data_IF_340391335895
#
_entry.id   IF_340391335895
#
_cell.length_a   1.000
_cell.length_b   1.000
_cell.length_c   1.000
_cell.angle_alpha   90.00
_cell.angle_beta   90.00
_cell.angle_gamma   90.00
#
_symmetry.space_group_name_H-M   'P 1'
#
loop_
_entity.id
_entity.type
_entity.pdbx_description
1 polymer ?
#
# COMPACT_ATOMS: atom_id res chain seq x y z
N UNK A 1 15.21 -43.64 -47.00
CA UNK A 1 13.97 -43.00 -46.96
C UNK A 1 13.61 -41.74 -47.84
N UNK A 2 13.64 -41.43 -49.01
CA UNK A 2 13.77 -40.87 -49.91
C UNK A 2 12.20 -40.01 -50.23
N UNK A 3 11.70 -39.36 -49.89
CA UNK A 3 10.01 -38.80 -49.91
C UNK A 3 10.64 -37.44 -50.38
N UNK A 4 10.33 -36.73 -51.34
CA UNK A 4 9.86 -35.80 -51.84
C UNK A 4 8.97 -34.44 -51.51
N UNK A 5 10.05 -33.89 -51.37
CA UNK A 5 9.74 -32.19 -51.79
C UNK A 5 8.86 -31.52 -52.64
N UNK A 6 7.59 -31.30 -52.31
CA UNK A 6 6.39 -30.44 -53.23
C UNK A 6 6.14 -29.25 -53.27
N UNK A 7 6.67 -28.57 -53.67
CA UNK A 7 6.52 -27.18 -53.51
C UNK A 7 5.88 -26.48 -54.78
N UNK A 8 4.61 -26.75 -55.37
CA UNK A 8 4.22 -25.92 -56.69
C UNK A 8 2.54 -25.78 -56.91
N UNK A 9 2.09 -25.00 -56.09
CA UNK A 9 0.72 -24.66 -56.15
C UNK A 9 0.19 -23.22 -55.88
N UNK A 10 1.22 -22.47 -56.94
CA UNK A 10 1.03 -20.89 -56.97
C UNK A 10 -0.34 -21.20 -57.88
N UNK A 11 -1.50 -21.05 -57.04
CA UNK A 11 -2.78 -20.91 -58.00
C UNK A 11 -3.33 -19.58 -58.08
N UNK A 12 -2.86 -19.00 -59.13
CA UNK A 12 -3.33 -17.65 -59.93
C UNK A 12 -4.60 -17.47 -60.18
N UNK A 13 -5.42 -16.69 -59.33
CA UNK A 13 -6.55 -16.70 -59.62
C UNK A 13 -6.74 -15.15 -60.22
N UNK A 14 -7.30 -15.45 -61.64
CA UNK A 14 -8.06 -14.93 -62.34
C UNK A 14 -8.50 -13.25 -62.06
N UNK A 15 -8.24 -12.01 -62.22
CA UNK A 15 -9.60 -10.90 -62.07
C UNK A 15 -10.11 -10.92 -63.18
N UNK A 16 -11.83 -11.67 -62.67
CA UNK A 16 -12.96 -11.56 -63.55
C UNK A 16 -13.62 -9.93 -62.74
N UNK A 17 -13.38 -9.19 -63.65
CA UNK A 17 -14.01 -8.16 -63.54
C UNK A 17 -15.36 -8.26 -63.51
N UNK A 18 -16.54 -8.32 -62.62
CA UNK A 18 -17.75 -7.79 -62.83
C UNK A 18 -18.00 -6.83 -62.77
N UNK A 19 -18.39 -6.13 -63.90
CA UNK A 19 -18.79 -5.32 -63.77
C UNK A 19 -20.19 -5.03 -63.91
N UNK A 20 -21.27 -5.28 -62.69
CA UNK A 20 -22.52 -5.30 -62.67
C UNK A 20 -22.74 -3.83 -61.94
N UNK A 21 -23.54 -3.00 -62.76
CA UNK A 21 -24.54 -2.27 -62.20
C UNK A 21 -25.62 -2.53 -61.71
N UNK A 22 -25.48 -3.01 -60.64
CA UNK A 22 -26.91 -2.96 -59.34
C UNK A 22 -26.66 -1.61 -58.31
N UNK A 23 -27.31 -0.82 -58.84
CA UNK A 23 -28.03 0.31 -57.57
C UNK A 23 -28.50 -0.21 -56.07
N UNK A 24 -27.30 -0.46 -55.43
CA UNK A 24 -27.69 -0.51 -54.41
C UNK A 24 -28.33 0.32 -53.03
N UNK A 25 -29.69 0.15 -52.99
CA UNK A 25 -30.49 1.41 -52.42
C UNK A 25 -29.68 1.39 -51.05
N UNK A 26 -29.43 3.02 -50.96
CA UNK A 26 -29.46 3.60 -49.45
C UNK A 26 -29.87 3.12 -48.52
N UNK A 27 -29.51 2.09 -48.11
CA UNK A 27 -30.09 1.62 -46.76
C UNK A 27 -29.45 2.15 -45.50
N UNK A 28 -29.80 4.09 -45.77
CA UNK A 28 -29.29 4.52 -44.35
C UNK A 28 -29.90 4.02 -43.15
N UNK A 29 -28.61 2.98 -42.67
CA UNK A 29 -28.73 2.09 -41.49
C UNK A 29 -28.13 3.43 -40.55
N UNK A 30 -29.33 3.92 -39.56
CA UNK A 30 -29.01 4.51 -38.27
C UNK A 30 -28.62 4.06 -37.65
N UNK A 31 -26.79 3.93 -37.52
CA UNK A 31 -26.71 3.29 -36.18
C UNK A 31 -26.76 3.90 -35.44
N UNK A 32 -28.02 2.76 -34.40
CA UNK A 32 -28.45 3.08 -33.03
C UNK A 32 -27.09 3.86 -32.06
N UNK A 33 -27.51 4.80 -31.56
CA UNK A 33 -26.36 5.50 -30.30
C UNK A 33 -26.08 4.31 -30.07
N UNK A 34 -24.62 3.82 -29.90
CA UNK A 34 -24.05 2.93 -29.19
C UNK A 34 -24.26 3.12 -27.76
N UNK A 35 -24.97 3.44 -26.87
CA UNK A 35 -24.57 3.37 -25.58
C UNK A 35 -23.54 2.48 -24.88
N UNK A 36 -22.48 2.24 -25.27
CA UNK A 36 -21.53 1.69 -24.97
C UNK A 36 -20.66 2.06 -23.89
N UNK A 37 -21.53 1.73 -22.63
CA UNK A 37 -21.00 1.65 -21.31
C UNK A 37 -19.82 2.47 -21.79
N UNK A 38 -19.34 4.06 -20.92
CA UNK A 38 -17.88 4.63 -21.49
C UNK A 38 -16.62 4.28 -21.03
N UNK A 39 -15.78 3.97 -21.57
CA UNK A 39 -14.72 2.95 -20.90
C UNK A 39 -14.06 3.65 -19.88
N UNK A 40 -13.89 2.68 -18.51
CA UNK A 40 -13.50 3.47 -17.40
C UNK A 40 -12.94 4.70 -17.37
N UNK A 41 -12.98 5.93 -16.65
CA UNK A 41 -11.43 7.05 -16.78
C UNK A 41 -9.99 6.52 -16.73
N UNK A 42 -10.09 5.35 -16.19
CA UNK A 42 -8.68 4.58 -15.96
C UNK A 42 -8.01 4.66 -16.96
N UNK A 43 -8.82 3.86 -17.61
CA UNK A 43 -8.92 3.02 -18.61
C UNK A 43 -8.14 3.66 -20.17
N UNK A 44 -8.88 5.06 -20.25
CA UNK A 44 -8.62 6.49 -21.04
C UNK A 44 -7.63 7.14 -20.70
N UNK A 45 -7.01 7.20 -19.27
CA UNK A 45 -5.87 7.63 -18.71
C UNK A 45 -4.62 6.84 -19.76
N UNK A 46 -4.66 5.41 -19.37
CA UNK A 46 -3.46 4.29 -19.40
C UNK A 46 -3.75 4.27 -21.02
N UNK A 47 -4.43 4.70 -21.81
CA UNK A 47 -3.95 4.91 -23.38
C UNK A 47 -3.74 5.88 -24.00
N UNK A 48 -4.01 7.20 -23.41
CA UNK A 48 -3.06 8.11 -23.13
C UNK A 48 -1.80 8.55 -23.37
N UNK A 49 -1.34 7.75 -21.90
CA UNK A 49 0.03 7.44 -21.36
C UNK A 49 0.58 6.51 -22.22
N UNK A 50 0.46 5.30 -22.75
CA UNK A 50 0.81 4.56 -24.26
C UNK A 50 1.14 5.53 -25.27
N UNK A 51 0.17 6.67 -25.77
CA UNK A 51 0.75 7.58 -26.95
C UNK A 51 2.02 8.36 -26.12
N UNK A 52 1.85 8.91 -24.71
CA UNK A 52 2.98 9.62 -24.39
C UNK A 52 4.25 8.87 -24.18
N UNK A 53 4.10 7.72 -24.22
CA UNK A 53 5.17 6.49 -23.81
C UNK A 53 6.15 6.26 -25.30
N UNK A 54 5.16 6.28 -26.08
CA UNK A 54 5.46 6.17 -28.02
C UNK A 54 6.19 7.19 -27.88
N UNK A 55 6.03 8.30 -28.05
CA UNK A 55 6.38 9.68 -28.19
C UNK A 55 8.22 9.48 -27.03
N UNK A 56 7.89 9.18 -26.08
CA UNK A 56 9.49 9.27 -24.71
C UNK A 56 9.95 8.24 -25.40
N UNK A 57 9.85 7.68 -26.30
CA UNK A 57 10.86 6.01 -26.50
C UNK A 57 11.28 5.44 -24.98
N UNK A 58 10.37 5.18 -23.90
CA UNK A 58 10.39 5.00 -22.88
C UNK A 58 9.96 3.14 -23.11
N UNK A 59 11.14 2.07 -23.55
CA UNK A 59 11.04 0.75 -24.21
C UNK A 59 10.61 0.19 -22.62
N UNK A 60 10.47 0.44 -21.49
CA UNK A 60 9.65 -0.67 -20.21
C UNK A 60 8.28 0.04 -19.72
N UNK A 61 8.36 1.04 -19.88
CA UNK A 61 6.92 1.57 -19.48
C UNK A 61 5.59 1.89 -20.95
N UNK A 62 6.74 1.32 -21.81
CA UNK A 62 5.78 1.06 -23.30
C UNK A 62 5.19 -0.51 -23.49
N UNK A 63 6.35 -1.67 -23.10
CA UNK A 63 5.80 -2.97 -22.86
C UNK A 63 4.36 -3.17 -22.06
N UNK A 64 5.51 -2.34 -20.69
CA UNK A 64 4.00 -2.55 -19.38
C UNK A 64 2.61 -1.97 -19.74
N UNK A 65 2.78 -0.96 -20.53
CA UNK A 65 1.41 -0.52 -21.07
C UNK A 65 0.91 -1.30 -22.20
N UNK A 66 1.83 -1.95 -22.83
CA UNK A 66 1.02 -2.72 -23.77
C UNK A 66 0.77 -4.04 -23.41
N UNK A 67 1.10 -4.65 -22.51
CA UNK A 67 0.79 -5.77 -21.56
C UNK A 67 -0.55 -5.54 -20.82
N UNK A 68 -0.59 -4.56 -20.32
CA UNK A 68 -2.05 -4.01 -19.18
C UNK A 68 -3.09 -3.92 -20.65
N UNK A 69 -2.97 -3.29 -22.01
CA UNK A 69 -4.30 -3.12 -22.52
C UNK A 69 -4.26 -4.62 -23.37
N UNK A 70 -3.64 -5.35 -23.54
CA UNK A 70 -3.98 -6.73 -23.83
C UNK A 70 -4.46 -7.25 -23.03
N UNK A 71 -3.98 -6.98 -21.54
CA UNK A 71 -4.54 -8.02 -21.06
C UNK A 71 -6.22 -7.58 -20.68
N UNK A 72 -6.35 -6.31 -20.76
CA UNK A 72 -7.63 -5.97 -20.79
C UNK A 72 -8.81 -6.48 -22.04
N UNK A 73 -8.49 -6.18 -23.15
CA UNK A 73 -8.96 -7.20 -23.92
C UNK A 73 -9.07 -8.21 -24.24
N UNK A 74 -7.97 -9.37 -23.59
CA UNK A 74 -8.11 -11.11 -23.33
C UNK A 74 -9.29 -10.71 -22.47
N UNK A 75 -9.18 -10.02 -20.92
CA UNK A 75 -10.34 -9.99 -20.14
C UNK A 75 -11.54 -10.05 -21.04
N UNK A 76 -11.70 -8.87 -21.77
CA UNK A 76 -13.36 -8.74 -22.69
C UNK A 76 -13.88 -10.01 -22.97
N UNK A 77 -13.05 -11.06 -23.70
CA UNK A 77 -12.92 -12.15 -24.21
C UNK A 77 -13.04 -13.59 -23.08
N UNK A 78 -13.01 -13.05 -22.39
CA UNK A 78 -13.17 -13.90 -21.27
C UNK A 78 -14.49 -14.16 -20.05
N UNK A 79 -14.91 -14.98 -19.49
CA UNK A 79 -16.14 -14.74 -18.50
C UNK A 79 -16.91 -13.50 -17.75
N UNK A 80 -15.50 -12.89 -17.12
CA UNK A 80 -14.78 -12.17 -16.75
C UNK A 80 -14.29 -10.28 -17.58
N UNK A 81 -14.80 -9.44 -18.16
CA UNK A 81 -14.89 -8.54 -18.61
C UNK A 81 -14.65 -7.32 -17.51
N UNK A 82 -13.45 -6.66 -17.93
CA UNK A 82 -13.34 -5.05 -16.99
C UNK A 82 -14.08 -4.37 -17.69
N UNK A 83 -14.96 -4.36 -16.28
CA UNK A 83 -15.62 -3.03 -16.72
C UNK A 83 -15.66 -1.77 -15.85
N UNK A 84 -15.04 -1.87 -14.60
CA UNK A 84 -14.87 -0.96 -13.54
C UNK A 84 -13.22 -0.17 -13.26
N UNK A 85 -13.46 0.35 -12.72
CA UNK A 85 -11.88 0.76 -12.05
C UNK A 85 -11.27 0.19 -11.21
N UNK A 86 -11.95 -0.58 -10.32
CA UNK A 86 -11.54 -1.48 -9.70
C UNK A 86 -10.90 -2.22 -9.97
N UNK A 87 -11.63 -3.26 -10.95
CA UNK A 87 -11.46 -4.49 -11.43
C UNK A 87 -10.30 -4.38 -12.92
N UNK A 88 -9.91 -3.21 -12.94
CA UNK A 88 -8.37 -2.76 -13.51
C UNK A 88 -7.18 -2.63 -13.15
N UNK A 89 -7.32 -1.89 -11.69
CA UNK A 89 -6.40 -1.80 -10.28
C UNK A 89 -6.66 -3.40 -9.83
N UNK A 90 -7.16 -3.98 -9.78
CA UNK A 90 -7.17 -5.43 -9.85
C UNK A 90 -5.97 -6.28 -10.17
N UNK A 91 -6.38 -5.71 -11.56
CA UNK A 91 -5.40 -6.70 -12.76
C UNK A 91 -3.97 -6.36 -12.57
N UNK A 92 -3.78 -5.10 -12.65
CA UNK A 92 -2.04 -4.08 -12.28
C UNK A 92 -1.80 -4.52 -11.16
N UNK A 93 -2.56 -4.86 -10.03
CA UNK A 93 -1.88 -5.82 -9.09
C UNK A 93 -1.85 -6.71 -9.15
N UNK A 94 -2.67 -7.85 -9.61
CA UNK A 94 -2.20 -8.66 -10.61
C UNK A 94 -0.80 -9.25 -11.15
N UNK A 95 -0.59 -8.38 -12.13
CA UNK A 95 0.33 -8.04 -12.90
C UNK A 95 1.77 -7.75 -12.73
N UNK A 96 1.55 -6.90 -11.67
CA UNK A 96 2.61 -6.68 -10.78
C UNK A 96 3.29 -7.53 -10.21
N UNK A 97 2.50 -8.34 -9.39
CA UNK A 97 2.86 -9.70 -8.81
C UNK A 97 3.41 -10.84 -9.71
N UNK A 98 2.90 -11.17 -10.96
CA UNK A 98 3.56 -11.86 -11.57
C UNK A 98 4.77 -11.29 -12.21
N UNK A 99 4.96 -10.22 -12.47
CA UNK A 99 6.47 -9.49 -13.32
C UNK A 99 7.16 -9.92 -11.60
N UNK A 100 6.84 -9.42 -10.69
CA UNK A 100 7.84 -9.65 -8.85
C UNK A 100 8.33 -11.31 -9.36
N UNK A 101 7.27 -12.51 -9.26
CA UNK A 101 7.23 -13.80 -9.70
C UNK A 101 8.11 -14.26 -10.47
N UNK A 102 8.48 -13.53 -11.53
CA UNK A 102 9.16 -13.94 -12.88
C UNK A 102 10.57 -13.07 -12.63
N UNK A 103 10.55 -12.49 -11.98
CA UNK A 103 12.18 -11.64 -11.87
C UNK A 103 12.81 -12.24 -10.35
N UNK A 104 12.08 -12.74 -9.95
CA UNK A 104 12.59 -13.77 -8.95
C UNK A 104 13.20 -15.06 -9.63
N UNK A 105 12.44 -15.11 -10.27
CA UNK A 105 12.63 -16.82 -10.79
C UNK A 105 13.64 -16.94 -12.27
N UNK A 106 13.76 -15.34 -12.91
CA UNK A 106 14.91 -15.61 -13.76
C UNK A 106 16.13 -14.73 -12.77
N UNK A 107 16.24 -14.38 -11.62
CA UNK A 107 17.52 -14.43 -11.14
C UNK A 107 18.20 -15.99 -10.56
N UNK A 108 17.33 -16.57 -10.12
CA UNK A 108 17.88 -18.06 -9.92
C UNK A 108 18.06 -18.78 -10.69
N UNK A 109 17.28 -18.00 -11.77
CA UNK A 109 17.74 -19.00 -13.36
C UNK A 109 19.20 -18.38 -13.85
N UNK A 110 20.25 -17.36 -13.03
CA UNK A 110 21.64 -16.63 -14.18
C UNK A 110 21.06 -15.67 -14.82
N UNK A 111 19.54 -15.49 -15.39
CA UNK A 111 19.28 -14.70 -15.74
C UNK A 111 18.91 -13.43 -15.49
N UNK A 112 19.76 -12.35 -15.13
CA UNK A 112 19.94 -11.01 -14.77
C UNK A 112 19.72 -9.81 -15.75
N UNK A 113 19.97 -9.95 -16.85
CA UNK A 113 19.42 -8.98 -17.80
C UNK A 113 17.86 -8.95 -18.01
N UNK A 114 17.44 -10.09 -17.67
CA UNK A 114 15.86 -10.21 -17.85
C UNK A 114 15.29 -10.19 -16.75
N UNK A 115 16.10 -10.21 -15.56
CA UNK A 115 14.82 -9.86 -14.01
C UNK A 115 15.33 -8.63 -14.11
N UNK A 116 16.17 -8.03 -14.71
CA UNK A 116 16.24 -6.18 -14.43
C UNK A 116 14.78 -5.64 -15.25
N UNK A 117 14.75 -6.14 -16.36
CA UNK A 117 13.24 -6.16 -17.41
C UNK A 117 12.27 -5.90 -16.44
N UNK A 118 11.99 -7.39 -16.04
CA UNK A 118 11.11 -7.63 -15.11
C UNK A 118 10.46 -6.49 -14.02
N UNK A 119 11.49 -6.71 -13.14
CA UNK A 119 11.34 -5.44 -11.95
C UNK A 119 11.37 -3.87 -12.84
N UNK A 120 12.06 -3.73 -13.35
CA UNK A 120 11.51 -2.36 -14.31
C UNK A 120 9.65 -2.15 -14.47
N UNK A 121 9.73 -3.24 -15.24
CA UNK A 121 7.92 -3.38 -15.37
C UNK A 121 7.67 -3.45 -14.03
N UNK A 122 7.37 -4.31 -13.35
CA UNK A 122 7.15 -4.44 -11.82
C UNK A 122 6.74 -3.14 -10.89
N UNK A 123 8.10 -2.16 -11.08
CA UNK A 123 8.04 -0.97 -10.66
C UNK A 123 6.71 -0.12 -11.40
N UNK A 124 6.61 -0.24 -12.99
CA UNK A 124 5.80 0.73 -13.41
C UNK A 124 4.68 0.44 -13.05
N UNK A 125 3.94 -1.15 -12.90
CA UNK A 125 2.69 -1.49 -12.42
C UNK A 125 2.27 -1.21 -11.34
N UNK A 126 3.42 -1.19 -10.22
CA UNK A 126 2.82 -0.73 -8.84
C UNK A 126 2.71 1.11 -8.59
N UNK A 127 3.53 1.42 -10.15
CA UNK A 127 3.03 2.78 -10.25
C UNK A 127 1.65 3.51 -9.96
N UNK A 128 1.43 2.72 -11.37
CA UNK A 128 0.18 3.08 -11.37
C UNK A 128 -1.29 2.37 -10.95
N UNK A 129 -0.50 1.11 -10.34
CA UNK A 129 -1.49 0.59 -9.12
C UNK A 129 -1.84 1.81 -8.00
N UNK A 130 -0.74 2.11 -7.46
CA UNK A 130 -0.88 3.12 -6.56
C UNK A 130 -1.22 4.35 -6.67
N UNK A 131 -1.11 5.22 -7.66
CA UNK A 131 -1.80 6.38 -8.22
C UNK A 131 -2.66 6.24 -8.35
N UNK A 132 -3.73 4.94 -8.88
CA UNK A 132 -4.71 5.11 -8.82
C UNK A 132 -5.87 4.71 -7.41
N UNK A 133 -4.79 4.94 -6.24
CA UNK A 133 -5.09 5.15 -5.09
C UNK A 133 -6.46 5.70 -4.65
N UNK A 134 -6.65 7.15 -5.41
CA UNK A 134 -7.96 8.25 -5.05
C UNK A 134 -9.24 7.45 -5.67
N UNK A 135 -9.00 6.56 -6.63
CA UNK A 135 -10.41 6.11 -7.38
C UNK A 135 -11.32 5.01 -6.14
N UNK A 136 -10.04 4.35 -5.92
CA UNK A 136 -10.68 3.75 -4.69
C UNK A 136 -10.72 4.29 -3.47
N UNK A 137 -9.93 5.20 -3.01
CA UNK A 137 -10.55 6.05 -1.67
C UNK A 137 -12.10 6.29 -1.59
N UNK A 138 -12.51 7.20 -3.33
CA UNK A 138 -13.76 7.19 -3.37
C UNK A 138 -14.83 6.42 -3.23
N UNK A 139 -14.52 5.06 -3.91
CA UNK A 139 -16.02 3.83 -4.04
C UNK A 139 -15.65 3.73 -2.32
N UNK A 140 -14.54 3.55 -1.62
CA UNK A 140 -14.88 2.81 0.02
C UNK A 140 -15.28 3.79 0.86
N UNK A 141 -14.98 5.05 0.53
CA UNK A 141 -15.98 6.46 1.59
C UNK A 141 -17.57 6.13 0.57
N UNK A 142 -17.76 6.13 -0.56
CA UNK A 142 -19.17 5.60 -1.30
C UNK A 142 -20.06 4.33 -0.04
N UNK A 143 -19.11 3.79 -0.26
CA UNK A 143 -19.78 2.15 0.23
C UNK A 143 -20.06 2.14 2.61
N UNK A 144 -19.05 3.20 2.17
CA UNK A 144 -18.68 3.73 4.10
C UNK A 144 -20.12 4.43 4.32
N UNK A 145 -20.26 5.36 3.71
CA UNK A 145 -21.39 6.28 3.80
C UNK A 145 -22.88 5.57 3.57
N UNK A 146 -22.69 4.71 2.73
CA UNK A 146 -24.00 3.45 2.52
C UNK A 146 -24.85 3.00 3.56
N UNK A 147 -23.41 2.00 4.20
CA UNK A 147 -23.55 1.54 5.62
C UNK A 147 -23.33 1.95 6.88
N UNK A 148 -23.27 3.47 6.77
CA UNK A 148 -23.49 4.14 8.11
C UNK A 148 -24.96 4.20 7.77
N UNK A 149 -25.46 4.93 6.50
CA UNK A 149 -27.00 5.42 6.54
C UNK A 149 -27.98 4.06 6.27
N UNK A 150 -27.64 2.27 6.32
CA UNK A 150 -28.07 1.63 6.27
C UNK A 150 -28.31 1.26 7.88
N UNK A 151 -27.53 1.67 9.04
CA UNK A 151 -27.48 1.66 10.41
C UNK A 151 -26.76 0.37 10.97
N UNK A 152 -25.73 0.30 9.88
CA UNK A 152 -25.00 -1.11 10.59
C UNK A 152 -23.58 -0.21 11.43
N UNK A 153 -23.97 -0.99 12.63
CA UNK A 153 -22.67 -0.97 13.66
C UNK A 153 -21.57 -0.62 13.23
N UNK A 154 -21.39 0.32 13.69
CA UNK A 154 -19.70 1.06 13.17
C UNK A 154 -18.54 0.13 13.84
N UNK A 155 -18.47 -0.75 14.49
CA UNK A 155 -17.61 -2.26 14.97
C UNK A 155 -17.75 -3.12 13.68
N UNK A 156 -18.90 -3.31 12.91
CA UNK A 156 -19.24 -3.88 12.05
C UNK A 156 -19.06 -3.40 10.30
N UNK A 157 -19.24 -2.17 10.42
CA UNK A 157 -18.67 -0.93 9.22
C UNK A 157 -17.65 -1.98 8.28
N UNK A 158 -16.63 -1.88 8.75
CA UNK A 158 -15.19 -2.47 8.32
C UNK A 158 -15.24 -4.09 8.14
N UNK A 159 -15.70 -4.77 8.30
CA UNK A 159 -16.03 -5.87 7.47
C UNK A 159 -17.37 -6.16 6.77
N UNK A 160 -18.37 -5.64 7.28
CA UNK A 160 -19.42 -5.55 5.94
C UNK A 160 -18.56 -4.74 4.71
N UNK A 161 -18.16 -3.76 5.11
CA UNK A 161 -17.51 -3.31 3.72
C UNK A 161 -16.40 -4.29 2.87
N UNK A 162 -15.75 -4.76 3.89
CA UNK A 162 -14.53 -5.40 3.15
C UNK A 162 -15.49 -6.75 2.52
N UNK A 163 -16.39 -7.41 3.06
CA UNK A 163 -17.42 -8.43 2.21
C UNK A 163 -18.21 -7.75 1.35
N UNK A 164 -18.39 -6.52 1.07
CA UNK A 164 -19.23 -6.04 0.37
C UNK A 164 -18.61 -5.80 -0.92
N UNK A 165 -17.53 -5.43 -0.49
CA UNK A 165 -16.42 -5.10 -1.76
C UNK A 165 -15.65 -6.11 -2.28
N UNK A 166 -15.69 -7.36 -1.54
CA UNK A 166 -15.14 -8.41 -2.53
C UNK A 166 -16.27 -8.73 -3.14
N UNK A 167 -17.48 -8.89 -2.36
CA UNK A 167 -18.28 -10.07 -3.09
C UNK A 167 -18.60 -8.82 -4.39
N UNK A 168 -18.68 -7.56 -4.72
CA UNK A 168 -18.89 -6.59 -6.18
C UNK A 168 -17.59 -6.22 -6.68
N UNK A 169 -16.25 -6.51 -6.43
CA UNK A 169 -15.35 -6.32 -6.62
C UNK A 169 -14.13 -7.74 -6.87
N UNK A 170 -12.91 -7.45 -7.46
CA UNK A 170 -12.17 -9.00 -7.70
C UNK A 170 -11.63 -9.08 -6.06
N UNK A 171 -11.53 -10.10 -6.01
CA UNK A 171 -10.86 -10.71 -4.53
C UNK A 171 -9.44 -10.26 -4.38
N UNK A 172 -8.61 -9.88 -5.38
CA UNK A 172 -7.22 -9.47 -5.52
C UNK A 172 -6.80 -7.93 -5.41
N UNK A 173 -8.24 -7.01 -5.14
CA UNK A 173 -8.46 -5.87 -5.03
C UNK A 173 -7.97 -5.79 -3.51
N UNK A 174 -8.92 -6.73 -3.18
CA UNK A 174 -9.00 -6.92 -1.41
C UNK A 174 -8.17 -7.32 -0.43
N UNK A 175 -7.69 -8.51 -0.61
CA UNK A 175 -6.17 -9.06 -0.12
C UNK A 175 -5.04 -8.89 -0.05
N UNK A 176 -4.32 -8.01 -0.88
CA UNK A 176 -3.30 -7.74 -0.58
C UNK A 176 -2.66 -6.45 -1.04
N UNK A 177 -2.76 -4.98 -0.16
CA UNK A 177 -2.29 -3.67 0.21
C UNK A 177 -2.86 -2.56 -0.15
N UNK A 178 -4.09 -2.76 -0.97
CA UNK A 178 -4.44 -1.07 -0.96
C UNK A 178 -5.80 -1.05 -0.89
N UNK A 179 -6.79 -1.59 -0.79
CA UNK A 179 -8.13 -1.39 -0.58
C UNK A 179 -7.82 -1.75 1.01
N UNK A 180 -7.58 -2.70 1.42
CA UNK A 180 -7.50 -2.70 3.04
C UNK A 180 -7.05 -1.79 3.97
N UNK A 181 -5.69 -1.11 2.65
CA UNK A 181 -5.22 0.06 3.56
C UNK A 181 -6.18 1.44 3.32
N UNK A 182 -7.11 1.48 2.62
CA UNK A 182 -8.15 2.47 2.22
C UNK A 182 -9.21 2.16 3.53
N UNK A 183 -9.64 1.04 3.15
CA UNK A 183 -10.55 0.79 4.33
C UNK A 183 -10.36 1.20 5.53
N UNK A 184 -8.74 0.83 6.33
CA UNK A 184 -8.06 1.32 7.68
C UNK A 184 -8.09 2.75 7.66
N UNK A 185 -7.68 3.60 6.95
CA UNK A 185 -8.12 5.10 6.66
C UNK A 185 -8.95 5.42 6.74
N UNK A 186 -10.37 4.78 6.23
CA UNK A 186 -11.82 5.52 6.26
C UNK A 186 -12.17 5.09 7.15
N UNK A 187 -11.92 3.76 7.61
CA UNK A 187 -12.80 3.20 8.98
C UNK A 187 -11.81 3.55 10.02
N UNK A 188 -11.10 4.47 10.29
CA UNK A 188 -10.11 5.09 11.38
C UNK A 188 -11.33 6.23 11.16
N UNK A 189 -12.37 5.35 13.10
CA UNK A 189 -13.37 5.80 13.04
C UNK A 189 -14.14 7.66 13.66
N UNK A 190 -14.20 8.36 12.80
CA UNK A 190 -14.25 10.01 13.09
C UNK A 190 -15.66 9.78 14.44
N UNK A 191 -15.69 9.21 15.33
CA UNK A 191 -16.78 8.97 16.24
C UNK A 191 -16.53 8.00 17.27
N UNK A 192 -15.18 7.04 17.47
CA UNK A 192 -14.96 6.07 18.48
C UNK A 192 -15.07 6.45 19.87
N UNK A 193 -15.63 6.07 20.70
CA UNK A 193 -16.19 5.97 22.08
C UNK A 193 -14.75 6.42 22.62
N UNK A 194 -14.66 6.74 24.23
CA UNK A 194 -13.46 7.21 24.55
C UNK A 194 -12.31 5.49 24.53
N UNK A 195 -13.12 4.65 24.92
CA UNK A 195 -11.65 3.41 24.89
C UNK A 195 -11.38 3.39 23.56
N UNK A 196 -11.72 3.95 22.23
CA UNK A 196 -11.14 3.65 20.96
C UNK A 196 -9.52 4.58 20.70
N UNK A 197 -9.74 5.97 21.68
CA UNK A 197 -8.89 6.75 21.41
C UNK A 197 -7.59 6.41 22.33
N UNK A 198 -7.64 5.91 23.68
CA UNK A 198 -6.50 5.11 24.05
C UNK A 198 -6.07 3.88 23.60
N UNK A 199 -7.06 3.10 22.97
CA UNK A 199 -6.31 1.94 22.13
C UNK A 199 -5.01 2.15 21.31
N UNK A 200 -5.59 3.70 20.32
CA UNK A 200 -4.81 4.25 19.30
C UNK A 200 -3.37 4.65 19.98
N UNK A 201 -3.72 5.30 20.90
CA UNK A 201 -2.72 6.02 21.68
C UNK A 201 -1.60 5.09 22.39
N UNK A 202 -2.41 3.59 23.02
CA UNK A 202 -1.63 2.31 23.00
C UNK A 202 -1.04 1.94 21.96
N UNK A 203 -1.34 2.03 21.00
CA UNK A 203 -0.47 1.09 19.58
C UNK A 203 0.50 1.85 19.75
N UNK A 204 0.32 3.60 19.14
CA UNK A 204 1.17 4.34 19.10
C UNK A 204 2.61 4.51 19.68
N UNK A 205 2.08 4.78 21.18
CA UNK A 205 3.02 4.59 22.19
C UNK A 205 3.99 3.16 22.10
N UNK A 206 3.23 2.18 21.97
CA UNK A 206 3.97 0.83 21.66
C UNK A 206 4.74 0.94 20.11
N UNK A 207 4.59 1.21 19.17
CA UNK A 207 5.09 1.74 18.29
C UNK A 207 6.85 2.33 18.12
N UNK A 208 6.68 3.85 19.38
CA UNK A 208 7.32 4.53 19.54
C UNK A 208 8.42 3.86 20.38
N UNK A 209 7.88 3.40 21.32
CA UNK A 209 8.53 2.34 22.17
C UNK A 209 9.82 1.42 21.93
N UNK A 210 9.19 0.59 20.50
CA UNK A 210 10.10 -0.58 19.78
C UNK A 210 10.70 0.36 19.31
N UNK A 211 10.73 1.31 18.54
CA UNK A 211 11.76 1.97 17.43
C UNK A 211 12.82 3.07 18.34
N UNK A 212 12.49 3.03 19.64
CA UNK A 212 13.70 3.96 20.95
C UNK A 212 14.34 2.75 20.87
N UNK A 213 14.12 1.12 21.21
CA UNK A 213 14.89 0.25 22.08
C UNK A 213 15.54 -0.43 20.16
N UNK A 214 15.31 -0.18 19.28
CA UNK A 214 15.95 -0.62 18.44
C UNK A 214 17.25 0.50 18.26
N UNK A 215 16.85 1.66 18.45
CA UNK A 215 17.85 2.66 18.64
C UNK A 215 18.82 2.92 19.72
N UNK A 216 18.50 2.30 20.86
CA UNK A 216 18.95 1.99 22.06
C UNK A 216 19.68 0.64 21.75
N UNK A 217 19.58 -0.29 20.39
CA UNK A 217 20.34 -1.39 20.45
C UNK A 217 21.52 -1.15 19.69
N UNK A 218 21.36 -0.23 19.18
CA UNK A 218 22.75 0.19 18.12
C UNK A 218 23.90 1.29 18.78
N UNK A 219 23.70 1.63 19.55
CA UNK A 219 24.44 2.76 20.88
C UNK A 219 25.66 1.52 21.51
N UNK A 220 25.40 0.55 21.71
CA UNK A 220 26.13 -0.45 22.30
C UNK A 220 27.28 -0.97 21.24
N UNK A 221 26.82 -1.50 19.59
CA UNK A 221 28.25 -1.43 19.02
C UNK A 221 28.96 -0.61 18.60
N UNK A 222 27.89 1.12 18.99
CA UNK A 222 28.92 1.63 18.41
C UNK A 222 29.87 2.56 19.40
N UNK A 223 29.36 2.18 20.97
CA UNK A 223 30.43 2.53 22.20
C UNK A 223 31.77 1.89 22.04
N UNK A 224 31.44 0.29 21.65
CA UNK A 224 32.16 -0.76 21.70
C UNK A 224 33.15 -0.33 20.54
N UNK A 225 33.08 0.26 19.44
CA UNK A 225 34.03 0.55 18.38
C UNK A 225 34.66 2.02 18.77
N UNK A 226 34.08 2.73 19.53
CA UNK A 226 34.52 4.10 19.70
C UNK A 226 35.36 3.52 20.65
N UNK A 227 34.78 3.14 21.79
CA UNK A 227 36.38 2.35 22.86
C UNK A 227 37.56 1.70 22.12
N UNK A 228 37.26 1.14 21.26
CA UNK A 228 38.50 0.02 20.13
C UNK A 228 39.48 1.13 19.71
N UNK A 229 38.43 2.37 18.82
CA UNK A 229 39.05 3.67 18.52
C UNK A 229 40.19 4.84 19.48
N UNK A 230 39.86 4.49 20.55
CA UNK A 230 40.13 5.67 21.48
C UNK A 230 41.24 4.35 22.33
N UNK A 231 41.25 3.01 22.57
CA UNK A 231 41.99 2.33 22.76
C UNK A 231 43.71 2.21 21.67
N UNK A 232 43.34 2.03 20.19
CA UNK A 232 44.34 2.33 19.06
C UNK A 232 44.86 3.96 19.06
N UNK A 233 43.84 4.70 19.38
CA UNK A 233 44.77 6.19 19.08
C UNK A 233 45.40 6.15 20.54
N UNK A 234 45.83 5.41 21.73
CA UNK A 234 46.31 5.58 22.56
C UNK A 234 47.50 4.94 22.83
N UNK A 235 47.15 3.46 21.96
CA UNK A 235 48.52 3.05 21.54
C UNK A 235 49.43 3.27 20.85
N UNK A 236 48.89 4.48 19.26
CA UNK A 236 50.04 5.36 18.57
C UNK A 236 50.38 6.22 19.50
N UNK A 237 49.50 7.19 20.11
CA UNK A 237 50.39 8.43 20.94
C UNK A 237 51.40 8.07 21.62
N UNK A 238 51.16 6.99 22.07
CA UNK A 238 52.68 6.66 23.55
C UNK A 238 53.72 5.84 22.82
N UNK A 239 53.42 5.20 21.46
CA UNK A 239 54.78 4.34 20.65
C UNK A 239 54.35 5.36 18.99
N UNK A 240 54.94 6.64 19.01
CA UNK A 240 55.11 6.65 18.11
C UNK A 240 55.89 6.49 16.53
N UNK A 241 57.04 5.63 16.95
CA UNK A 241 57.74 4.97 16.06
C UNK A 241 57.20 3.49 16.45
N UNK A 242 56.15 2.79 17.12
CA UNK A 242 55.97 1.56 16.45
C UNK A 242 55.07 1.49 15.82
N UNK A 243 54.11 2.60 15.30
CA UNK A 243 52.95 2.81 14.39
C UNK A 243 53.11 2.19 13.33
N UNK A 244 53.03 1.00 12.82
CA UNK A 244 53.11 0.28 11.90
C UNK A 244 52.67 1.46 10.28
N UNK A 245 53.36 1.63 8.91
CA UNK A 245 52.91 1.92 7.73
C UNK A 245 51.72 1.71 7.67
N UNK A 246 51.13 0.79 7.93
CA UNK A 246 49.40 0.29 8.07
C UNK A 246 48.80 1.82 9.33
N UNK A 247 49.30 1.56 10.10
CA UNK A 247 48.61 2.78 11.30
C UNK A 247 48.56 3.88 10.80
N UNK A 248 49.78 4.26 9.82
CA UNK A 248 49.83 5.46 9.21
C UNK A 248 49.35 5.76 7.71
N UNK A 249 48.59 4.76 7.50
CA UNK A 249 47.75 4.69 5.94
C UNK A 249 46.47 4.22 6.14
N UNK A 250 45.75 3.97 7.44
CA UNK A 250 44.48 3.50 7.59
C UNK A 250 43.97 5.62 7.75
N UNK A 251 42.86 5.54 7.07
CA UNK A 251 41.93 6.77 7.18
C UNK A 251 41.94 7.47 8.65
N UNK A 252 41.91 7.90 8.97
CA UNK A 252 42.01 8.52 10.31
C UNK A 252 41.36 8.31 11.32
N UNK A 253 41.88 7.38 11.96
CA UNK A 253 41.26 7.00 13.45
C UNK A 253 40.68 7.80 14.11
N UNK A 254 40.51 9.55 13.77
CA UNK A 254 40.63 10.52 14.35
C UNK A 254 38.99 10.53 13.82
N UNK A 255 39.08 11.24 12.39
CA UNK A 255 37.59 11.05 12.11
C UNK A 255 36.70 9.84 12.01
N UNK A 256 37.23 8.45 11.80
CA UNK A 256 35.95 7.70 12.52
C UNK A 256 35.88 7.80 13.90
N UNK A 257 36.29 8.01 14.51
CA UNK A 257 36.08 8.35 15.98
C UNK A 257 34.99 9.82 16.17
N UNK A 258 35.38 10.53 15.36
CA UNK A 258 34.53 12.12 15.03
C UNK A 258 33.04 11.61 14.64
N UNK A 259 33.32 10.67 13.27
CA UNK A 259 31.93 10.06 12.48
C UNK A 259 31.13 9.31 13.99
N UNK A 260 32.02 8.47 14.27
CA UNK A 260 30.80 7.66 15.49
C UNK A 260 30.19 8.68 16.46
N UNK A 261 30.89 9.25 16.63
CA UNK A 261 30.85 10.52 17.75
C UNK A 261 29.37 11.42 17.70
N UNK A 262 29.35 11.79 16.33
CA UNK A 262 28.71 12.38 15.18
C UNK A 262 27.42 11.75 15.33
N UNK A 263 27.43 10.06 15.03
CA UNK A 263 26.34 9.31 14.94
C UNK A 263 25.23 9.19 16.42
N UNK A 264 26.51 8.70 17.34
CA UNK A 264 25.76 8.53 18.68
C UNK A 264 25.04 9.96 18.89
N UNK A 265 25.36 11.31 18.91
CA UNK A 265 24.75 12.51 19.27
C UNK A 265 23.30 12.47 18.10
N UNK A 266 23.63 12.11 16.99
CA UNK A 266 22.20 12.47 16.58
C UNK A 266 21.32 10.98 17.13
N UNK A 267 21.66 9.87 17.41
CA UNK A 267 21.03 8.74 18.05
C UNK A 267 19.97 9.92 19.54
N UNK A 268 21.03 9.89 19.86
CA UNK A 268 20.71 10.21 21.26
C UNK A 268 19.81 11.96 21.39
N UNK A 269 20.18 12.49 20.36
CA UNK A 269 19.41 13.92 19.81
C UNK A 269 17.58 13.52 19.39
N UNK A 270 17.50 12.53 18.81
CA UNK A 270 16.29 12.21 18.29
C UNK A 270 15.79 11.19 19.33
N UNK A 271 16.00 10.54 20.68
CA UNK A 271 15.55 9.87 21.35
C UNK A 271 14.77 11.01 22.08
N UNK A 272 15.51 11.87 22.51
CA UNK A 272 15.29 13.01 23.32
C UNK A 272 13.55 13.23 23.70
N UNK A 273 13.50 13.90 22.22
CA UNK A 273 12.17 14.09 22.06
C UNK A 273 10.97 13.25 21.30
N UNK A 274 11.23 11.93 21.49
CA UNK A 274 10.88 10.35 21.15
C UNK A 274 9.71 10.40 22.32
N UNK A 275 10.85 10.49 23.68
CA UNK A 275 10.49 9.72 25.21
C UNK A 275 10.01 11.19 25.54
N UNK A 276 10.07 12.33 25.37
CA UNK A 276 8.74 13.73 25.75
C UNK A 276 7.81 12.97 24.86
N UNK A 277 7.45 12.82 23.92
CA UNK A 277 6.01 12.20 23.25
C UNK A 277 5.76 11.38 23.79
N UNK A 278 6.37 10.24 23.91
CA UNK A 278 5.57 9.20 24.35
C UNK A 278 5.03 9.35 25.76
N UNK A 279 5.65 10.23 26.86
CA UNK A 279 5.18 10.74 28.09
C UNK A 279 4.08 11.49 27.82
N UNK A 280 4.25 12.59 26.46
CA UNK A 280 2.90 12.90 26.78
C UNK A 280 1.47 12.40 26.17
N UNK A 281 1.65 11.43 25.25
CA UNK A 281 0.71 10.49 24.85
C UNK A 281 0.41 9.55 26.39
N UNK A 282 1.24 9.14 26.56
CA UNK A 282 0.88 8.47 28.83
C UNK A 282 -0.01 9.24 29.33
N UNK A 283 0.61 10.76 29.36
CA UNK A 283 -0.40 11.54 30.40
C UNK A 283 -1.86 11.59 29.75
N UNK A 284 -1.96 12.01 28.26
CA UNK A 284 -3.01 12.12 27.63
C UNK A 284 -3.78 11.06 27.73
N UNK A 285 -2.88 9.93 27.84
CA UNK A 285 -4.41 8.39 28.38
C UNK A 285 -4.71 8.25 29.83
N UNK A 286 -4.06 8.42 30.18
CA UNK A 286 -4.20 8.77 31.61
C UNK A 286 -5.42 9.78 32.13
N UNK A 287 -5.20 11.00 31.45
CA UNK A 287 -6.53 12.32 31.82
C UNK A 287 -7.44 11.49 31.30
N UNK A 288 -7.56 10.95 29.80
CA UNK A 288 -9.23 10.21 29.16
C UNK A 288 -9.52 8.90 30.67
N UNK A 289 -8.61 8.28 31.20
CA UNK A 289 -9.28 7.33 31.99
C UNK A 289 -9.85 7.92 33.15
N UNK A 290 -8.94 8.78 33.67
CA UNK A 290 -9.86 9.22 34.93
C UNK A 290 -10.67 10.17 34.84
N UNK A 291 -11.02 10.70 33.67
CA UNK A 291 -12.11 11.68 33.47
C UNK A 291 -13.56 10.32 33.26
N UNK A 292 -13.15 9.53 32.11
CA UNK A 292 -14.08 8.53 32.48
C UNK A 292 -14.88 7.53 34.09
N UNK A 293 -13.58 7.08 34.69
CA UNK A 293 -14.02 7.09 36.22
C UNK A 293 -14.73 7.79 36.34
N UNK A 294 -14.29 9.26 36.98
CA UNK A 294 -14.96 10.29 37.42
C UNK A 294 -16.48 10.92 36.77
N UNK A 295 -16.76 10.75 35.35
CA UNK A 295 -17.80 10.09 35.10
C UNK A 295 -19.03 9.01 34.84
N UNK A 296 -18.23 8.16 35.49
CA UNK A 296 -18.43 6.91 35.84
C UNK A 296 -19.40 6.74 37.40
N UNK A 297 -18.23 7.20 38.17
CA UNK A 297 -18.87 7.72 39.59
C UNK A 297 -19.78 8.48 39.92
N UNK A 298 -20.31 9.64 39.72
CA UNK A 298 -20.93 10.71 38.76
C UNK A 298 -22.03 9.95 38.84
N UNK A 299 -22.20 9.00 37.76
CA UNK A 299 -23.55 8.29 37.36
C UNK A 299 -24.16 7.40 38.12
N UNK A 300 -22.95 7.02 38.77
CA UNK A 300 -23.60 5.94 40.19
C UNK A 300 -23.83 6.86 41.33
N UNK A 301 -23.31 7.90 41.85
CA UNK A 301 -23.82 8.48 42.52
C UNK A 301 -25.09 9.04 42.58
N UNK A 302 -25.55 9.49 41.48
CA UNK A 302 -26.60 10.20 40.72
C UNK A 302 -27.89 8.87 41.00
N UNK A 303 -27.50 7.69 40.47
CA UNK A 303 -28.62 6.87 40.72
C UNK A 303 -28.80 6.00 41.96
N UNK A 304 -28.03 6.35 42.82
CA UNK A 304 -27.90 5.37 44.66
C UNK A 304 -29.16 6.74 45.19
N UNK A 305 -29.00 8.22 44.99
CA UNK A 305 -30.00 9.38 45.23
C UNK A 305 -31.22 8.88 45.05
N UNK A 306 -31.60 8.51 43.86
CA UNK A 306 -32.91 8.44 43.47
C UNK A 306 -33.66 6.99 44.32
N UNK A 307 -33.03 6.30 44.83
CA UNK A 307 -33.72 4.75 45.62
C UNK A 307 -34.07 4.90 47.12
N UNK A 308 -33.58 6.36 47.99
CA UNK A 308 -33.22 6.31 48.89
C UNK A 308 -34.03 6.54 49.86
N UNK A 309 -35.55 7.32 49.59
CA UNK A 309 -36.73 7.73 50.06
C UNK A 309 -38.01 7.11 49.90
N UNK A 310 -38.05 6.12 49.90
CA UNK A 310 -39.26 5.19 50.60
C UNK A 310 -39.35 4.50 51.85
N UNK A 311 -39.30 5.08 52.97
CA UNK A 311 -39.57 4.29 54.22
C UNK A 311 -40.99 4.09 54.01
N UNK A 312 -41.61 2.66 54.27
CA UNK A 312 -42.67 2.12 54.07
C UNK A 312 -43.47 2.69 55.56
N UNK A 313 -43.97 3.25 55.58
CA UNK A 313 -45.26 3.62 56.55
C UNK A 313 -45.70 2.39 56.69
N UNK A 314 -45.57 1.63 57.94
CA UNK A 314 -45.58 0.66 58.51
C UNK A 314 -47.06 0.83 58.74
N UNK A 315 -48.27 0.19 57.84
CA UNK A 315 -49.56 -0.18 57.47
C UNK A 315 -49.58 -1.57 58.39
N UNK A 316 -49.36 -1.80 59.41
CA UNK A 316 -50.29 -3.24 60.28
C UNK A 316 -49.85 -2.96 61.77
N UNK A 317 -50.73 -3.08 62.32
CA UNK A 317 -51.09 -3.11 63.96
C UNK A 317 -52.40 -3.03 64.08
N UNK A 318 -53.06 -4.14 64.63
CA UNK A 318 -53.66 -4.23 65.39
C UNK A 318 -55.04 -3.28 65.36
#
# INVERSE_FOLDING_TARGET
>A
MASRLSPSLLRSFSRSNLTGAGTLPLRASLAPYSTEAAPPPLLSKLKNDLKIAMKAKDTNRLAALRSVLAATVNASKTATPITTNAQLIALLIKMAKKSRDAAAQAREAGRAELAEKEEAEQRILEAYATGSREVIKDIVEMHKARLIAEGVDKKKVRNRLLKELLEREDPALVRKNLVTKCILEATQVVGGTTGDYTSNFEFTINQLKGATARLEMLIAPMTVVKRRINHNLAIINRHPARATIEERTVPPLKEAKVSIENLLRVVHDTMKPVSIAIKALEDATHVIRTSTEQASKEEAASKVKVTGEEAPDDATKA
#
